data_IF_751784935495
#
_entry.id   IF_751784935495
#
_cell.length_a   1.000
_cell.length_b   1.000
_cell.length_c   1.000
_cell.angle_alpha   90.00
_cell.angle_beta   90.00
_cell.angle_gamma   90.00
#
_symmetry.space_group_name_H-M   'P 1'
#
loop_
_entity.id
_entity.type
_entity.pdbx_description
1 polymer ?
#
# COMPACT_ATOMS: atom_id res chain seq x y z
N UNK A 1 -73.45 -8.80 8.72
CA UNK A 1 -72.69 -10.04 7.72
C UNK A 1 -71.89 -9.15 6.35
N UNK A 2 -70.77 -9.80 7.00
CA UNK A 2 -69.61 -9.35 7.75
C UNK A 2 -68.46 -8.57 7.35
N UNK A 3 -68.13 -7.74 8.34
CA UNK A 3 -67.29 -6.92 8.34
C UNK A 3 -65.83 -7.67 8.56
N UNK A 4 -64.80 -7.44 7.61
CA UNK A 4 -63.57 -8.08 7.38
C UNK A 4 -62.61 -6.76 8.30
N UNK A 5 -62.62 -7.88 9.47
CA UNK A 5 -61.31 -6.86 10.81
C UNK A 5 -59.76 -7.14 9.64
N UNK A 6 -59.07 -6.24 9.04
CA UNK A 6 -57.54 -6.71 8.84
C UNK A 6 -56.83 -6.41 9.95
N UNK A 7 -56.14 -7.39 10.66
CA UNK A 7 -55.42 -7.11 11.33
C UNK A 7 -53.79 -7.21 10.35
N UNK A 8 -53.64 -5.83 10.93
CA UNK A 8 -51.96 -5.58 10.38
C UNK A 8 -50.70 -6.18 11.45
N UNK A 9 -50.12 -7.17 11.14
CA UNK A 9 -48.79 -7.73 12.47
C UNK A 9 -48.27 -6.60 11.86
N UNK A 10 -47.39 -5.67 13.02
CA UNK A 10 -46.59 -5.05 12.60
C UNK A 10 -45.28 -5.82 13.19
N UNK A 11 -44.21 -6.58 12.00
CA UNK A 11 -43.22 -7.38 12.28
C UNK A 11 -41.58 -6.16 12.42
N UNK A 12 -41.60 -6.05 13.40
CA UNK A 12 -40.76 -5.37 13.70
C UNK A 12 -39.07 -6.30 13.91
N UNK A 13 -38.66 -5.72 12.40
CA UNK A 13 -37.38 -6.07 11.85
C UNK A 13 -36.14 -5.21 12.49
N UNK A 14 -35.63 -6.60 13.50
CA UNK A 14 -34.68 -5.98 14.54
C UNK A 14 -33.49 -5.91 13.57
N UNK A 15 -32.63 -4.53 12.76
CA UNK A 15 -31.69 -4.11 12.09
C UNK A 15 -30.56 -4.40 13.34
N UNK A 16 -30.39 -5.55 13.40
CA UNK A 16 -28.69 -5.76 14.45
C UNK A 16 -27.94 -4.95 13.31
N UNK A 17 -27.97 -3.48 13.81
CA UNK A 17 -26.54 -2.82 12.95
C UNK A 17 -25.13 -3.62 13.70
N UNK A 18 -24.49 -4.06 12.40
CA UNK A 18 -23.24 -4.20 12.68
C UNK A 18 -22.52 -3.08 12.82
N UNK A 19 -22.34 -2.61 13.88
CA UNK A 19 -21.30 -1.79 13.72
C UNK A 19 -19.91 -2.07 13.15
N UNK A 20 -19.85 -1.44 11.75
CA UNK A 20 -18.54 -1.79 11.44
C UNK A 20 -17.47 -0.58 12.14
N UNK A 21 -16.80 -1.10 13.13
CA UNK A 21 -15.68 0.09 13.35
C UNK A 21 -15.32 0.47 12.41
N UNK A 22 -15.86 1.84 11.67
CA UNK A 22 -15.07 2.54 10.85
C UNK A 22 -13.89 3.16 12.10
N UNK A 23 -12.57 2.69 11.35
CA UNK A 23 -11.68 3.68 11.89
C UNK A 23 -11.80 4.36 11.64
N UNK A 24 -11.94 5.41 12.48
CA UNK A 24 -11.96 7.04 12.22
C UNK A 24 -10.66 7.25 11.52
N UNK A 25 -10.28 8.23 10.57
CA UNK A 25 -9.08 8.61 10.30
C UNK A 25 -8.90 10.01 11.74
N UNK A 26 -7.85 9.64 12.17
CA UNK A 26 -7.23 10.46 13.08
C UNK A 26 -6.63 11.86 12.11
N UNK A 27 -7.56 12.83 12.58
CA UNK A 27 -7.23 14.52 11.87
C UNK A 27 -6.11 14.80 12.41
N UNK A 28 -5.12 15.31 11.66
CA UNK A 28 -3.92 15.91 12.33
C UNK A 28 -4.36 17.47 12.73
N UNK A 29 -4.94 17.59 13.12
CA UNK A 29 -5.82 19.58 13.78
C UNK A 29 -4.99 19.79 14.50
N UNK A 30 -4.17 19.52 15.22
CA UNK A 30 -3.43 20.14 15.97
C UNK A 30 -2.08 21.12 15.24
N UNK A 31 -2.16 22.18 15.25
CA UNK A 31 -0.88 22.62 14.18
C UNK A 31 0.29 22.40 14.65
N UNK A 32 1.37 22.31 13.39
CA UNK A 32 2.66 21.83 13.89
C UNK A 32 3.14 23.27 14.33
N UNK A 33 3.62 22.84 14.98
CA UNK A 33 4.18 24.43 15.88
C UNK A 33 6.12 24.38 15.44
N UNK A 34 6.60 25.69 14.73
CA UNK A 34 7.65 25.74 14.66
C UNK A 34 9.13 26.33 16.13
N UNK A 35 8.06 26.02 17.15
CA UNK A 35 8.66 27.10 18.07
C UNK A 35 9.67 25.77 18.93
N UNK A 36 10.40 25.91 18.90
CA UNK A 36 11.88 24.55 19.08
C UNK A 36 11.77 24.57 21.13
N UNK A 37 11.21 25.68 21.34
CA UNK A 37 11.24 25.33 23.06
C UNK A 37 10.09 24.64 23.79
N UNK A 38 9.04 24.48 22.67
CA UNK A 38 7.64 23.43 23.12
C UNK A 38 8.52 21.70 22.67
N UNK A 39 9.51 21.74 21.85
CA UNK A 39 9.99 20.27 21.58
C UNK A 39 10.25 19.38 22.51
N UNK A 40 10.86 19.96 23.94
CA UNK A 40 11.56 19.33 24.94
C UNK A 40 10.30 19.81 26.01
N UNK A 41 9.28 19.68 25.91
CA UNK A 41 8.01 20.15 26.67
C UNK A 41 7.30 18.67 27.13
N UNK A 42 6.15 18.37 27.80
CA UNK A 42 5.88 17.23 28.00
C UNK A 42 4.43 17.27 27.58
N UNK A 43 3.97 18.86 27.47
CA UNK A 43 2.37 18.98 26.72
C UNK A 43 3.39 19.60 24.85
N UNK A 44 4.23 18.97 24.48
CA UNK A 44 4.53 19.48 23.11
C UNK A 44 3.67 18.52 21.93
N UNK A 45 2.95 19.96 21.61
CA UNK A 45 2.02 19.66 20.42
C UNK A 45 1.91 18.17 19.63
N UNK A 46 3.54 18.12 19.62
CA UNK A 46 3.59 16.57 18.30
C UNK A 46 2.82 15.53 18.63
N UNK A 47 2.83 15.16 20.24
CA UNK A 47 2.26 14.46 20.56
C UNK A 47 0.73 13.99 20.80
N UNK A 48 0.01 15.28 20.32
CA UNK A 48 -1.34 15.40 19.87
C UNK A 48 -1.69 14.70 18.89
N UNK A 49 -2.65 13.96 18.42
CA UNK A 49 -2.99 13.81 17.22
C UNK A 49 -2.07 12.68 16.34
N UNK A 50 -1.12 11.99 17.31
CA UNK A 50 -0.64 10.73 16.81
C UNK A 50 -1.28 9.78 15.82
N UNK A 51 -0.65 9.15 14.64
CA UNK A 51 -1.27 8.11 13.66
C UNK A 51 -2.17 7.33 14.26
N UNK A 52 -3.11 6.82 13.75
CA UNK A 52 -3.88 5.74 13.81
C UNK A 52 -3.66 4.45 13.39
N UNK A 53 -2.43 4.00 14.26
CA UNK A 53 -1.58 3.40 14.42
C UNK A 53 -1.25 2.71 16.24
N UNK A 54 -2.28 1.81 15.76
CA UNK A 54 -1.78 1.06 17.56
C UNK A 54 -0.55 0.78 18.15
N UNK A 55 0.31 0.59 17.02
CA UNK A 55 2.20 0.54 17.27
C UNK A 55 2.97 1.80 17.84
N UNK A 56 2.18 2.86 16.95
CA UNK A 56 2.98 3.87 16.95
C UNK A 56 3.81 4.53 18.32
N UNK A 57 2.68 4.52 19.60
CA UNK A 57 3.34 4.94 20.81
C UNK A 57 2.53 4.37 22.19
N UNK A 58 2.55 2.69 21.64
CA UNK A 58 2.13 2.05 22.40
C UNK A 58 2.53 2.08 23.70
N UNK A 59 3.89 2.31 24.04
CA UNK A 59 4.01 2.42 25.75
C UNK A 59 3.86 3.73 26.16
N UNK A 60 3.68 5.27 24.99
CA UNK A 60 3.18 6.23 26.05
C UNK A 60 1.81 6.24 26.79
N UNK A 61 1.98 7.10 28.12
CA UNK A 61 1.08 7.23 28.93
C UNK A 61 -0.40 7.75 28.74
N UNK A 62 0.12 8.80 27.14
CA UNK A 62 -1.00 9.51 26.38
C UNK A 62 -1.45 9.31 25.51
N UNK A 63 -1.18 7.54 25.04
CA UNK A 63 -1.18 6.85 23.89
C UNK A 63 -2.95 6.65 23.68
N UNK A 64 -3.71 7.95 22.73
CA UNK A 64 -5.11 7.72 22.62
C UNK A 64 -5.24 6.44 21.98
N UNK A 65 -5.01 5.42 21.62
CA UNK A 65 -5.34 3.84 21.34
C UNK A 65 -5.64 3.39 22.92
N UNK A 66 -4.69 3.41 23.37
CA UNK A 66 -4.55 2.73 25.05
C UNK A 66 -6.00 2.26 25.50
N UNK A 67 -6.01 1.68 26.40
CA UNK A 67 -7.19 1.43 26.86
C UNK A 67 -7.28 2.59 28.22
N UNK A 68 -5.87 2.55 28.95
CA UNK A 68 -5.81 3.84 29.66
C UNK A 68 -6.49 5.36 29.01
N UNK A 69 -6.92 5.44 27.83
CA UNK A 69 -7.00 6.98 27.72
C UNK A 69 -8.60 6.62 26.59
N UNK A 70 -9.16 5.41 26.66
CA UNK A 70 -10.50 5.20 26.15
C UNK A 70 -10.48 4.64 24.54
N UNK A 71 -9.19 3.99 24.45
CA UNK A 71 -9.16 3.35 23.35
C UNK A 71 -9.18 1.75 23.23
N UNK A 72 -8.83 1.06 22.43
CA UNK A 72 -9.04 -0.30 22.03
C UNK A 72 -7.69 -1.49 22.52
N UNK A 73 -6.47 -0.63 22.55
CA UNK A 73 -5.24 -1.51 22.86
C UNK A 73 -4.76 -1.78 23.83
N UNK A 74 -3.58 -2.25 24.36
CA UNK A 74 -3.36 -3.01 26.01
C UNK A 74 -2.49 -1.80 25.64
N UNK A 75 -1.87 -1.07 26.52
CA UNK A 75 -1.01 -0.17 26.87
C UNK A 75 0.79 -1.45 26.48
N UNK A 76 1.69 -0.78 26.63
CA UNK A 76 2.91 -1.19 26.94
C UNK A 76 3.69 -0.47 28.15
N UNK A 77 4.57 -1.09 28.53
CA UNK A 77 5.41 -0.91 29.89
C UNK A 77 7.06 -0.60 29.01
N UNK A 78 6.79 -1.48 27.62
CA UNK A 78 8.24 -1.46 27.01
C UNK A 78 8.76 -0.06 26.27
N UNK A 79 9.41 0.80 26.38
CA UNK A 79 9.41 1.76 25.39
C UNK A 79 9.81 1.26 23.88
N UNK A 80 10.64 0.08 24.06
CA UNK A 80 11.00 -0.62 22.65
C UNK A 80 9.43 -1.26 22.15
N UNK A 81 8.61 -1.52 22.39
CA UNK A 81 7.45 -2.24 21.77
C UNK A 81 6.71 -0.94 20.41
N UNK A 82 6.96 0.68 21.07
CA UNK A 82 6.31 1.47 20.20
C UNK A 82 7.37 2.13 19.28
N UNK A 83 6.81 2.81 17.64
CA UNK A 83 7.84 3.26 17.00
C UNK A 83 8.24 4.53 16.97
N UNK A 84 9.56 4.42 18.19
CA UNK A 84 10.00 5.72 19.02
C UNK A 84 10.91 6.52 17.90
N UNK A 85 11.27 6.00 16.91
CA UNK A 85 12.05 6.33 15.78
C UNK A 85 11.62 7.07 14.55
N UNK A 86 10.08 7.62 14.72
CA UNK A 86 9.19 8.51 14.31
C UNK A 86 8.85 10.01 14.96
N UNK A 87 9.46 9.63 16.37
CA UNK A 87 8.78 10.58 17.70
C UNK A 87 9.98 12.10 17.04
N UNK A 88 9.04 13.12 17.69
CA UNK A 88 9.30 14.30 17.52
C UNK A 88 9.46 15.16 18.58
N UNK A 89 9.22 14.51 19.72
CA UNK A 89 9.18 14.83 21.56
C UNK A 89 9.61 13.23 22.27
N UNK A 90 10.53 13.90 23.26
CA UNK A 90 10.96 12.74 24.29
C UNK A 90 9.78 12.12 24.10
N UNK A 91 10.02 10.23 24.77
CA UNK A 91 9.53 9.71 25.90
C UNK A 91 8.86 9.96 26.67
N UNK A 92 7.71 9.97 27.41
CA UNK A 92 7.22 10.24 28.63
C UNK A 92 8.08 9.08 29.90
N UNK A 93 8.50 8.12 29.10
CA UNK A 93 9.17 7.14 30.13
C UNK A 93 10.57 7.43 30.40
N UNK A 94 11.28 7.54 29.81
CA UNK A 94 12.36 7.98 29.38
C UNK A 94 13.00 9.59 29.87
N UNK A 95 12.55 10.45 30.03
CA UNK A 95 12.28 11.52 29.94
C UNK A 95 13.11 12.48 30.91
N UNK A 96 13.35 11.61 32.21
CA UNK A 96 14.26 11.82 33.56
C UNK A 96 16.06 11.27 33.16
N UNK A 97 15.69 10.32 32.44
CA UNK A 97 16.63 8.77 32.16
C UNK A 97 17.72 9.39 31.44
N UNK A 98 17.09 9.48 29.83
CA UNK A 98 17.70 9.75 28.50
C UNK A 98 17.95 11.35 28.98
N UNK A 99 19.23 12.04 28.77
CA UNK A 99 18.90 13.32 29.09
C UNK A 99 20.43 13.45 28.12
N UNK A 100 20.51 14.08 27.28
CA UNK A 100 21.57 14.90 26.84
C UNK A 100 22.95 15.13 27.62
N UNK A 101 23.76 13.61 27.34
CA UNK A 101 24.77 14.49 27.92
C UNK A 101 25.94 15.77 27.68
N UNK A 102 25.78 16.48 26.70
CA UNK A 102 26.89 17.47 25.90
C UNK A 102 25.83 18.06 24.98
N UNK A 103 26.71 19.25 24.51
CA UNK A 103 25.76 19.92 23.41
C UNK A 103 24.72 21.07 23.85
N UNK A 104 24.33 21.98 23.14
CA UNK A 104 23.14 23.20 23.33
C UNK A 104 22.05 22.62 24.05
N UNK A 105 22.14 21.21 23.90
CA UNK A 105 20.65 20.68 24.58
C UNK A 105 20.81 20.02 26.12
N UNK A 106 22.06 20.17 26.75
CA UNK A 106 22.95 19.30 27.69
C UNK A 106 21.58 19.63 28.90
N UNK A 107 20.95 18.26 29.72
CA UNK A 107 20.12 18.26 30.43
C UNK A 107 18.90 18.18 30.28
N UNK A 108 18.86 18.28 28.93
CA UNK A 108 17.22 18.03 28.66
C UNK A 108 17.11 16.46 28.06
N UNK A 109 15.87 16.21 27.95
CA UNK A 109 15.30 15.10 27.72
C UNK A 109 15.48 14.87 26.23
N UNK A 110 16.32 13.73 25.99
CA UNK A 110 16.46 13.24 24.59
C UNK A 110 15.73 12.95 23.44
N UNK A 111 15.77 13.00 22.33
CA UNK A 111 14.36 12.99 21.03
C UNK A 111 14.84 12.05 20.61
N UNK A 112 14.31 10.82 20.21
CA UNK A 112 14.60 9.48 19.71
C UNK A 112 14.34 9.68 18.32
N UNK A 113 13.72 10.19 17.60
CA UNK A 113 13.52 9.95 16.24
C UNK A 113 13.26 11.76 15.18
N UNK A 114 13.01 11.31 14.16
CA UNK A 114 13.18 12.52 13.26
C UNK A 114 11.95 13.34 13.01
N UNK A 115 10.90 12.85 13.66
CA UNK A 115 9.86 14.38 13.89
C UNK A 115 8.70 14.13 12.74
N UNK A 116 8.20 12.86 12.87
CA UNK A 116 7.53 12.41 11.67
C UNK A 116 6.01 13.14 11.93
N UNK A 117 5.33 12.85 13.31
CA UNK A 117 4.46 13.58 13.50
C UNK A 117 4.00 14.90 13.04
N UNK A 118 5.52 15.44 13.30
CA UNK A 118 5.10 16.94 13.62
C UNK A 118 5.31 17.49 11.70
N UNK A 119 5.98 16.91 10.95
CA UNK A 119 5.87 16.83 9.47
C UNK A 119 4.55 16.07 9.17
N UNK A 120 3.67 15.41 9.45
CA UNK A 120 2.26 14.66 8.79
C UNK A 120 1.05 15.28 9.49
N UNK A 121 2.02 16.45 9.95
CA UNK A 121 1.28 17.72 10.55
C UNK A 121 0.98 19.08 9.56
N UNK A 122 1.87 18.96 8.63
CA UNK A 122 2.01 19.93 7.96
C UNK A 122 1.77 19.18 6.26
N UNK A 123 1.91 17.83 6.19
CA UNK A 123 1.60 17.48 4.37
C UNK A 123 1.93 16.05 5.12
N UNK A 124 0.40 15.20 4.76
CA UNK A 124 0.55 13.53 4.67
C UNK A 124 1.14 13.09 3.08
N UNK A 125 1.54 13.55 2.39
CA UNK A 125 2.54 13.30 1.73
C UNK A 125 1.72 13.60 -0.19
N UNK A 126 2.40 13.60 -0.78
CA UNK A 126 2.14 14.05 -2.53
C UNK A 126 1.77 12.64 -3.52
N UNK A 127 0.92 12.20 -3.87
CA UNK A 127 0.46 11.35 -5.14
C UNK A 127 1.28 11.38 -5.98
N UNK A 128 2.09 12.64 -6.41
CA UNK A 128 2.41 12.62 -7.93
C UNK A 128 3.96 13.03 -7.60
N UNK A 129 4.48 12.30 -6.20
CA UNK A 129 5.96 12.42 -6.27
C UNK A 129 6.07 10.76 -6.39
N UNK A 130 6.90 10.29 -7.21
CA UNK A 130 7.75 9.08 -7.63
C UNK A 130 9.14 9.13 -6.98
N UNK A 131 9.19 7.69 -6.25
CA UNK A 131 10.53 7.13 -5.54
C UNK A 131 10.69 6.01 -6.43
N UNK A 132 12.34 6.08 -6.41
CA UNK A 132 12.72 5.05 -7.24
C UNK A 132 13.61 4.18 -6.62
N UNK A 133 12.89 3.13 -6.17
CA UNK A 133 14.03 1.95 -5.31
C UNK A 133 15.03 1.69 -6.03
N UNK A 134 16.51 1.49 -5.87
CA UNK A 134 16.97 0.16 -6.26
C UNK A 134 17.61 -0.23 -5.30
N UNK A 135 16.94 -1.92 -4.83
CA UNK A 135 17.07 -2.75 -4.60
C UNK A 135 16.78 -4.15 -4.96
N UNK A 136 16.45 -4.80 -4.13
CA UNK A 136 16.65 -6.50 -4.53
C UNK A 136 14.70 -6.77 -5.00
N UNK A 137 13.96 -5.80 -4.82
CA UNK A 137 12.69 -5.61 -5.55
C UNK A 137 11.38 -5.18 -4.68
N UNK A 138 10.11 -5.41 -4.83
CA UNK A 138 8.97 -5.13 -4.14
C UNK A 138 8.47 -6.30 -3.82
N UNK A 139 7.78 -6.25 -2.44
CA UNK A 139 7.15 -7.25 -1.30
C UNK A 139 5.48 -7.06 -1.92
N UNK A 140 4.92 -7.84 -3.25
CA UNK A 140 4.17 -7.74 -3.58
C UNK A 140 2.85 -7.79 -2.65
N UNK A 141 2.99 -8.79 -2.10
CA UNK A 141 1.77 -9.05 -0.80
C UNK A 141 1.70 -8.30 0.69
N UNK A 142 2.62 -6.77 0.61
CA UNK A 142 2.08 -6.16 1.40
C UNK A 142 1.34 -4.86 1.41
N UNK A 143 0.23 -4.95 1.63
CA UNK A 143 -0.94 -4.44 1.53
C UNK A 143 -0.50 -2.93 2.02
N UNK A 144 0.40 -2.41 3.03
CA UNK A 144 0.43 -1.27 2.88
C UNK A 144 1.46 -0.28 2.06
N UNK A 145 1.94 -1.11 0.75
CA UNK A 145 2.57 -1.08 -0.10
C UNK A 145 1.85 -1.11 -1.49
N UNK A 146 0.57 -1.77 -1.61
CA UNK A 146 0.02 -2.10 -2.41
C UNK A 146 -0.75 -0.78 -3.76
N UNK A 147 -1.39 0.07 -2.57
CA UNK A 147 -1.97 1.33 -2.82
C UNK A 147 -0.71 2.53 -3.75
N UNK A 148 0.86 2.50 -3.05
CA UNK A 148 1.71 3.42 -3.15
C UNK A 148 2.75 2.87 -4.33
N UNK A 149 2.48 1.75 -4.64
CA UNK A 149 3.24 1.44 -6.08
C UNK A 149 3.19 2.35 -7.00
N UNK A 150 3.84 3.16 -7.60
CA UNK A 150 3.87 3.78 -8.77
C UNK A 150 3.55 3.21 -10.22
N UNK A 151 2.45 3.27 -11.04
CA UNK A 151 2.05 3.06 -12.39
C UNK A 151 2.34 4.14 -13.28
N UNK A 152 3.23 3.74 -14.02
CA UNK A 152 3.84 3.97 -15.43
C UNK A 152 1.82 4.60 -16.50
N UNK A 153 1.97 5.46 -16.13
CA UNK A 153 0.31 6.03 -17.39
C UNK A 153 0.38 5.22 -19.20
N UNK A 154 1.70 5.57 -19.39
CA UNK A 154 2.04 5.01 -20.91
C UNK A 154 2.07 3.55 -21.29
N UNK A 155 2.36 3.13 -20.03
CA UNK A 155 2.53 1.41 -20.21
C UNK A 155 1.25 0.61 -20.01
N UNK A 156 0.11 1.35 -19.77
CA UNK A 156 -1.39 1.19 -19.28
C UNK A 156 -2.59 1.52 -20.08
N UNK A 157 -3.11 0.80 -20.41
CA UNK A 157 -4.42 1.44 -21.12
C UNK A 157 -5.50 2.31 -19.65
N UNK A 158 -6.30 3.28 -20.35
CA UNK A 158 -7.11 3.89 -19.66
C UNK A 158 -7.89 2.69 -18.82
N UNK A 159 -8.22 2.74 -17.65
CA UNK A 159 -9.25 1.40 -17.20
C UNK A 159 -10.80 1.87 -17.76
N UNK A 160 -10.84 0.46 -17.54
CA UNK A 160 -12.47 0.33 -18.41
C UNK A 160 -13.56 0.43 -16.91
N UNK A 161 -14.65 0.99 -16.68
CA UNK A 161 -15.39 0.80 -15.87
C UNK A 161 -16.71 -0.11 -15.93
N UNK A 162 -16.53 -1.55 -16.78
CA UNK A 162 -17.37 -1.86 -17.54
C UNK A 162 -18.13 -3.55 -16.46
N UNK A 163 -17.26 -3.95 -15.22
CA UNK A 163 -18.01 -4.70 -14.44
C UNK A 163 -19.33 -4.38 -13.47
N UNK A 164 -20.07 -4.52 -13.09
CA UNK A 164 -21.08 -4.34 -12.36
C UNK A 164 -20.59 -3.55 -11.01
N UNK A 165 -19.71 -4.84 -10.43
CA UNK A 165 -19.16 -4.89 -9.54
C UNK A 165 -17.77 -4.60 -9.59
N UNK A 166 -17.08 -4.56 -8.28
CA UNK A 166 -15.78 -4.63 -8.35
C UNK A 166 -15.03 -6.31 -8.56
N UNK A 167 -13.86 -6.12 -8.64
CA UNK A 167 -13.47 -7.33 -8.48
C UNK A 167 -12.27 -7.81 -7.38
N UNK A 168 -12.39 -6.72 -6.55
CA UNK A 168 -12.01 -6.75 -5.29
C UNK A 168 -12.02 -5.54 -4.49
N UNK A 169 -11.54 -5.34 -3.21
CA UNK A 169 -11.77 -3.90 -2.65
C UNK A 169 -13.05 -3.19 -2.15
N UNK A 170 -14.43 -4.24 -2.05
CA UNK A 170 -15.65 -3.20 -2.46
C UNK A 170 -15.88 -2.83 -0.95
N UNK A 171 -15.21 -3.01 -0.05
CA UNK A 171 -15.56 -2.04 1.38
C UNK A 171 -14.91 -0.60 0.97
N UNK A 172 -13.77 -0.26 -0.01
CA UNK A 172 -12.81 0.48 0.19
C UNK A 172 -13.14 1.54 -1.42
N UNK A 173 -13.96 1.05 -1.80
CA UNK A 173 -14.29 1.77 -3.65
C UNK A 173 -15.76 1.61 -3.46
N UNK A 174 -16.29 2.68 -4.11
CA UNK A 174 -17.83 2.92 -4.75
C UNK A 174 -17.99 1.23 -5.57
N UNK A 175 -19.26 1.21 -5.52
CA UNK A 175 -20.06 0.17 -6.35
C UNK A 175 -19.12 0.76 -8.28
N UNK A 176 -19.43 -0.10 -9.15
CA UNK A 176 -18.42 0.30 -10.53
C UNK A 176 -19.33 1.29 -11.16
N UNK A 177 -20.93 1.08 -11.14
CA UNK A 177 -21.73 1.97 -11.35
C UNK A 177 -21.62 3.51 -10.83
N UNK A 178 -20.71 3.83 -10.05
CA UNK A 178 -21.02 4.89 -9.72
C UNK A 178 -19.68 5.47 -10.04
N UNK A 179 -18.99 4.76 -10.68
CA UNK A 179 -17.52 5.44 -10.89
C UNK A 179 -17.82 6.78 -12.06
N UNK A 180 -16.83 7.93 -11.94
CA UNK A 180 -17.03 9.31 -12.20
C UNK A 180 -15.96 9.96 -12.59
N UNK A 181 -14.75 9.28 -13.46
CA UNK A 181 -13.76 9.86 -13.90
C UNK A 181 -13.42 11.23 -13.76
N UNK A 182 -12.12 11.14 -13.17
CA UNK A 182 -11.86 13.10 -12.88
C UNK A 182 -11.85 13.26 -14.45
N UNK A 183 -12.68 14.34 -14.59
CA UNK A 183 -12.70 15.29 -15.73
C UNK A 183 -11.48 15.33 -16.70
N UNK A 184 -10.46 15.77 -16.29
CA UNK A 184 -8.61 15.73 -16.53
C UNK A 184 -8.02 14.88 -16.59
N UNK A 185 -8.49 13.73 -16.33
CA UNK A 185 -7.42 12.25 -16.15
C UNK A 185 -8.70 10.61 -16.18
N UNK A 186 -8.98 10.64 -17.32
CA UNK A 186 -9.29 9.29 -17.63
C UNK A 186 -8.97 8.20 -16.71
N UNK A 187 -7.27 8.22 -16.27
CA UNK A 187 -6.89 7.23 -15.75
C UNK A 187 -7.40 6.77 -13.65
N UNK A 188 -7.87 8.22 -13.42
CA UNK A 188 -8.41 8.29 -12.42
C UNK A 188 -10.15 8.11 -12.60
N UNK A 189 -10.17 6.50 -12.24
CA UNK A 189 -11.64 6.35 -12.67
C UNK A 189 -12.45 6.18 -11.61
N UNK A 190 -11.91 5.98 -10.70
CA UNK A 190 -12.95 6.47 -9.11
C UNK A 190 -13.07 7.85 -8.73
N UNK A 191 -12.62 8.59 -9.27
CA UNK A 191 -12.23 10.20 -9.19
C UNK A 191 -11.90 10.35 -7.78
N UNK A 192 -10.98 10.05 -7.32
CA UNK A 192 -10.68 9.96 -5.63
C UNK A 192 -9.39 11.00 -6.14
N UNK A 193 -8.67 11.27 -7.24
CA UNK A 193 -7.67 12.21 -6.76
C UNK A 193 -6.42 11.69 -7.58
N UNK A 194 -6.42 10.08 -7.32
CA UNK A 194 -5.36 9.41 -7.26
C UNK A 194 -5.23 8.57 -8.33
N UNK A 195 -4.01 8.03 -8.95
CA UNK A 195 -3.92 7.24 -9.76
C UNK A 195 -3.31 6.26 -9.59
N UNK A 196 -3.85 5.01 -8.78
CA UNK A 196 -3.43 3.55 -8.49
C UNK A 196 -3.87 2.03 -8.89
N UNK A 197 -3.71 1.37 -8.56
CA UNK A 197 -4.36 -0.28 -9.12
C UNK A 197 -5.88 -0.53 -8.27
N UNK A 198 -6.66 0.72 -7.59
CA UNK A 198 -7.80 0.75 -7.30
C UNK A 198 -8.63 1.52 -8.68
N UNK A 199 -8.05 2.09 -10.19
CA UNK A 199 -8.79 2.33 -10.79
C UNK A 199 -9.01 1.19 -12.00
N UNK A 200 -7.94 0.14 -11.65
CA UNK A 200 -9.03 -0.89 -12.66
C UNK A 200 -9.72 -1.99 -12.10
N UNK A 201 -9.73 -1.77 -10.34
CA UNK A 201 -11.20 -2.97 -9.58
C UNK A 201 -11.79 -3.44 -10.72
N UNK A 202 -13.07 -2.23 -11.63
CA UNK A 202 -14.37 -2.74 -12.19
C UNK A 202 -13.24 -2.86 -13.85
N UNK A 203 -12.49 -3.04 -14.40
CA UNK A 203 -11.92 -3.70 -15.14
C UNK A 203 -11.98 -4.74 -15.68
N UNK A 204 -12.72 -5.13 -16.58
CA UNK A 204 -12.82 -6.43 -16.97
C UNK A 204 -11.80 -7.18 -17.57
N UNK A 205 -11.03 -6.86 -18.34
CA UNK A 205 -9.76 -6.80 -18.39
C UNK A 205 -8.46 -7.65 -17.84
N UNK A 206 -8.61 -7.10 -16.47
CA UNK A 206 -7.59 -7.51 -15.20
C UNK A 206 -8.19 -8.59 -14.57
N UNK A 207 -7.33 -9.66 -14.50
CA UNK A 207 -7.56 -10.98 -13.61
C UNK A 207 -7.23 -9.97 -12.20
N UNK A 208 -7.86 -10.33 -11.03
CA UNK A 208 -7.13 -10.31 -9.74
C UNK A 208 -6.35 -11.61 -9.00
N UNK A 209 -5.90 -12.47 -9.81
CA UNK A 209 -4.65 -13.60 -9.25
C UNK A 209 -3.66 -13.75 -10.88
N UNK A 210 -3.29 -12.41 -11.67
CA UNK A 210 -2.97 -12.52 -12.72
C UNK A 210 -1.22 -12.07 -12.27
N UNK A 211 -1.12 -11.90 -11.39
CA UNK A 211 0.65 -11.38 -10.88
C UNK A 211 0.10 -12.86 -9.82
N UNK A 212 1.71 -13.57 -9.79
CA UNK A 212 1.82 -14.98 -8.80
C UNK A 212 1.85 -14.28 -7.37
N UNK A 213 2.88 -12.87 -7.00
CA UNK A 213 3.07 -13.17 -5.23
C UNK A 213 2.24 -12.01 -5.04
N UNK A 214 1.29 -11.89 -5.29
CA UNK A 214 -0.06 -10.54 -5.01
C UNK A 214 -0.56 -10.95 -3.49
N UNK A 215 -1.55 -10.35 -3.22
CA UNK A 215 -1.92 -10.76 -1.94
C UNK A 215 -3.38 -11.37 -3.17
N UNK A 216 -3.70 -12.88 -2.54
CA UNK A 216 -5.12 -13.07 -3.18
C UNK A 216 -6.54 -12.58 -3.35
N UNK A 217 -7.40 -12.91 -4.26
CA UNK A 217 -8.43 -11.64 -4.48
C UNK A 217 -8.38 -9.91 -4.41
N UNK A 218 -7.07 -8.90 -4.42
CA UNK A 218 -6.46 -8.22 -4.59
C UNK A 218 -6.01 -7.68 -5.61
N UNK A 219 -6.44 -6.81 -6.28
CA UNK A 219 -5.42 -6.43 -7.26
C UNK A 219 -4.40 -5.46 -7.34
N UNK A 220 -3.18 -6.12 -7.40
CA UNK A 220 -2.00 -5.24 -7.63
C UNK A 220 -1.00 -4.87 -8.72
N UNK A 221 -0.21 -4.03 -8.55
CA UNK A 221 0.20 -3.93 -9.71
C UNK A 221 1.18 -5.06 -10.46
N UNK A 222 1.44 -6.00 -10.09
CA UNK A 222 1.97 -7.18 -10.45
C UNK A 222 1.02 -7.41 -11.60
N UNK A 223 -0.21 -7.60 -11.58
CA UNK A 223 -1.79 -8.37 -11.71
C UNK A 223 -1.67 -7.25 -13.32
N UNK A 224 -1.45 -6.17 -12.99
CA UNK A 224 -1.33 -5.24 -14.15
C UNK A 224 -0.59 -5.27 -15.05
N UNK A 225 0.62 -5.67 -14.85
CA UNK A 225 2.21 -6.02 -16.12
C UNK A 225 1.76 -7.25 -16.03
N UNK A 226 1.44 -8.49 -15.51
CA UNK A 226 1.11 -9.55 -15.86
C UNK A 226 -0.04 -9.95 -17.17
N UNK A 227 -0.87 -8.58 -16.71
CA UNK A 227 -2.63 -8.50 -17.65
C UNK A 227 -2.13 -7.35 -19.15
N UNK A 228 -1.06 -6.17 -18.86
CA UNK A 228 -0.56 -5.41 -19.75
C UNK A 228 0.87 -5.38 -20.72
N UNK A 229 1.66 -5.84 -19.53
CA UNK A 229 3.70 -5.84 -20.13
C UNK A 229 3.57 -6.53 -21.00
N UNK A 230 2.92 -7.04 -21.61
CA UNK A 230 3.25 -7.45 -23.44
C UNK A 230 2.26 -6.77 -24.49
N UNK A 231 1.48 -5.43 -24.04
CA UNK A 231 0.87 -5.24 -24.82
C UNK A 231 1.59 -3.57 -25.29
N UNK A 232 1.32 -3.21 -26.38
CA UNK A 232 1.40 -1.75 -26.95
C UNK A 232 0.47 -1.15 -26.99
N UNK A 233 1.20 -0.19 -25.43
CA UNK A 233 -0.69 1.20 -25.79
C UNK A 233 0.05 2.48 -26.33
N UNK A 234 -0.98 3.30 -26.75
CA UNK A 234 -0.87 4.32 -27.80
C UNK A 234 -2.37 4.75 -27.63
N UNK A 235 -1.75 6.24 -26.29
CA UNK A 235 -3.11 7.36 -26.48
C UNK A 235 -4.23 6.60 -25.53
N UNK A 236 -3.56 5.98 -24.39
CA UNK A 236 -4.51 4.81 -23.37
C UNK A 236 -5.42 3.90 -24.28
N UNK A 237 -4.95 3.35 -25.57
CA UNK A 237 -5.84 2.91 -25.89
C UNK A 237 -4.71 1.21 -25.74
N UNK A 238 -5.21 -0.04 -25.95
CA UNK A 238 -4.63 -1.14 -26.68
C UNK A 238 -4.47 -0.96 -27.77
N UNK A 239 -3.34 -1.14 -28.81
CA UNK A 239 -3.17 -0.68 -29.69
C UNK A 239 -2.64 -2.74 -30.19
N UNK A 240 -2.04 -3.11 -29.66
CA UNK A 240 -1.48 -4.70 -29.94
C UNK A 240 -0.74 -5.32 -28.69
N UNK A 241 -1.40 -6.69 -28.37
CA UNK A 241 -0.62 -7.16 -27.48
C UNK A 241 0.02 -8.43 -28.38
N UNK A 242 1.70 -8.52 -28.00
CA UNK A 242 2.48 -9.37 -28.25
C UNK A 242 1.37 -10.82 -27.35
N UNK A 243 1.40 -12.05 -28.73
CA UNK A 243 1.40 -13.48 -27.80
C UNK A 243 2.40 -14.13 -27.48
N UNK A 244 2.11 -13.80 -26.06
CA UNK A 244 2.83 -14.42 -24.79
C UNK A 244 2.74 -16.22 -25.36
N UNK A 245 3.64 -16.48 -25.86
CA UNK A 245 3.48 -18.00 -26.87
C UNK A 245 3.13 -18.67 -25.41
N UNK A 246 2.30 -19.27 -25.13
CA UNK A 246 1.65 -20.28 -23.74
C UNK A 246 2.32 -21.25 -24.65
N UNK A 247 3.44 -21.95 -23.80
CA UNK A 247 4.04 -23.11 -23.79
C UNK A 247 2.85 -23.93 -23.19
N UNK A 248 2.04 -24.16 -24.17
CA UNK A 248 1.02 -25.86 -24.05
C UNK A 248 1.92 -26.63 -23.29
N UNK A 249 1.79 -27.11 -22.24
CA UNK A 249 2.51 -28.02 -21.81
C UNK A 249 1.12 -28.98 -22.48
N UNK A 250 1.20 -29.58 -23.99
CA UNK A 250 0.41 -30.68 -24.61
C UNK A 250 1.00 -31.86 -23.64
N UNK A 251 0.62 -32.48 -22.51
CA UNK A 251 0.04 -34.04 -22.24
C UNK A 251 -0.46 -34.38 -23.10
N UNK A 252 0.94 -34.75 -24.33
CA UNK A 252 0.24 -35.65 -25.40
C UNK A 252 0.79 -36.61 -25.02
N UNK A 253 0.37 -37.80 -24.45
CA UNK A 253 0.89 -39.31 -24.14
C UNK A 253 1.94 -39.68 -26.24
N UNK A 254 3.00 -39.23 -26.10
CA UNK A 254 3.58 -39.53 -27.42
C UNK A 254 4.84 -40.73 -26.75
N UNK A 255 4.12 -41.90 -27.00
CA UNK A 255 4.73 -43.41 -27.14
C UNK A 255 6.25 -43.06 -27.56
N UNK A 256 6.80 -43.15 -26.63
CA UNK A 256 9.00 -43.47 -26.91
C UNK A 256 8.64 -44.31 -27.97
N UNK A 257 9.27 -43.70 -29.06
CA UNK A 257 9.93 -44.68 -29.98
C UNK A 257 11.33 -43.50 -29.49
N UNK A 258 11.87 -44.96 -28.92
CA UNK A 258 13.29 -44.79 -28.97
C UNK A 258 13.99 -44.99 -30.44
N UNK A 259 14.53 -44.22 -30.86
CA UNK A 259 15.83 -44.26 -32.20
C UNK A 259 16.87 -44.10 -31.16
N UNK A 260 18.53 -44.90 -31.61
CA UNK A 260 19.62 -44.51 -30.87
C UNK A 260 20.30 -43.30 -31.34
N UNK A 261 21.22 -43.05 -30.50
CA UNK A 261 22.13 -42.12 -30.42
C UNK A 261 23.07 -42.40 -31.31
N UNK A 262 23.29 -41.55 -32.85
CA UNK A 262 24.82 -41.64 -33.27
C UNK A 262 25.67 -40.38 -33.04
N UNK A 263 26.71 -41.06 -32.23
CA UNK A 263 27.98 -40.36 -32.15
C UNK A 263 28.36 -39.78 -33.65
N UNK A 264 28.20 -38.84 -33.80
CA UNK A 264 29.42 -38.36 -34.45
C UNK A 264 30.34 -36.68 -33.90
N UNK A 265 31.21 -37.28 -33.85
CA UNK A 265 32.28 -36.02 -33.66
C UNK A 265 32.53 -34.80 -34.48
N UNK A 266 32.47 -33.95 -34.16
CA UNK A 266 33.38 -33.06 -35.11
C UNK A 266 33.78 -31.75 -34.04
N UNK A 267 34.93 -32.02 -33.14
CA UNK A 267 35.49 -30.94 -32.41
C UNK A 267 35.69 -29.59 -33.53
N UNK A 268 35.52 -28.38 -32.55
CA UNK A 268 37.17 -27.13 -32.74
C UNK A 268 36.31 -25.88 -32.17
N UNK A 269 36.48 -25.62 -31.29
CA UNK A 269 36.23 -23.64 -30.85
C UNK A 269 36.55 -23.63 -29.82
N UNK A 270 37.10 -23.53 -28.64
CA UNK A 270 37.40 -22.87 -27.49
C UNK A 270 38.50 -22.11 -27.37
N UNK A 271 37.92 -20.71 -27.37
CA UNK A 271 38.52 -19.82 -26.13
C UNK A 271 38.42 -18.33 -26.06
N UNK A 272 38.76 -17.59 -25.31
CA UNK A 272 37.78 -16.38 -24.45
C UNK A 272 38.16 -14.86 -24.68
N UNK A 273 37.80 -13.63 -24.68
CA UNK A 273 37.77 -12.35 -24.48
C UNK A 273 38.23 -12.25 -23.18
N UNK A 274 39.33 -11.99 -22.80
CA UNK A 274 40.05 -11.24 -21.67
C UNK A 274 41.11 -10.95 -21.20
N UNK A 275 41.93 -9.87 -22.08
CA UNK A 275 42.74 -9.18 -21.72
C UNK A 275 43.10 -7.95 -22.25
N UNK A 276 43.51 -6.78 -21.44
CA UNK A 276 44.33 -5.49 -21.97
C UNK A 276 43.45 -4.13 -21.80
N UNK A 277 43.39 -3.43 -20.61
CA UNK A 277 44.30 -2.49 -20.65
C UNK A 277 43.83 -1.77 -19.09
N UNK A 278 44.84 -2.28 -18.27
CA UNK A 278 45.66 -1.45 -17.20
C UNK A 278 46.83 -0.72 -17.64
N UNK A 279 47.26 0.85 -17.70
CA UNK A 279 47.93 1.78 -17.75
C UNK A 279 48.02 2.68 -18.99
N UNK A 280 47.35 3.68 -18.70
CA UNK A 280 48.10 4.94 -18.56
C UNK A 280 47.64 6.17 -18.09
N UNK A 281 48.95 6.69 -17.68
CA UNK A 281 48.69 7.77 -16.91
C UNK A 281 47.53 8.64 -15.98
#
# INVERSE_FOLDING_TARGET
>A
MPRFASVFLLCAFLVAGVGVASATSRDFEHPASPDTAQQFAVDNVQRQDTPNDPGYDLAEPDDPDSTLNGGAVTPSTNLYDEQFGFFGFPSQRTRSSALYATGPNAGKPQISGFNAAGAWKLERGRPDVAIAILDTGIKWDKESLRLQIHLNKGELPVPKADRATPSSDAGRVPPCSQWQASPNNPYDANGDGVFNVLDYVCDSRVDVNAGPHGVPNEIDAEDLIATFGHCQIQSGEIVQCQRLRQRHRRLGLLRQRQRPLRCLELLCGVEPWLRSRRERR
#
